data_IF_484127448785
#
_entry.id   IF_484127448785
#
_cell.length_a   1.000
_cell.length_b   1.000
_cell.length_c   1.000
_cell.angle_alpha   90.00
_cell.angle_beta   90.00
_cell.angle_gamma   90.00
#
_symmetry.space_group_name_H-M   'P 1'
#
loop_
_entity.id
_entity.type
_entity.pdbx_description
1 polymer ?
#
# COMPACT_ATOMS: atom_id res chain seq x y z
N UNK A 1 25.23 4.23 2.39
CA UNK A 1 23.50 3.67 2.30
C UNK A 1 23.79 1.96 3.37
N UNK A 2 22.63 2.31 3.97
CA UNK A 2 23.04 0.14 4.36
C UNK A 2 23.12 -1.06 3.42
N UNK A 3 23.53 -1.96 3.21
CA UNK A 3 23.32 -2.63 1.91
C UNK A 3 22.35 -3.60 2.30
N UNK A 4 21.28 -3.87 3.39
CA UNK A 4 20.69 -4.43 3.14
C UNK A 4 19.08 -3.35 3.02
N UNK A 5 19.19 -2.27 3.06
CA UNK A 5 18.14 -1.35 2.97
C UNK A 5 18.25 -0.77 0.87
N UNK A 6 19.70 -1.40 0.33
CA UNK A 6 19.52 -1.28 -0.76
C UNK A 6 19.15 -2.49 -1.78
N UNK A 7 19.58 -3.52 -1.00
CA UNK A 7 19.25 -4.47 -1.88
C UNK A 7 17.80 -4.76 -1.49
N UNK A 8 16.69 -4.86 -0.57
CA UNK A 8 15.31 -4.55 -0.58
C UNK A 8 14.63 -3.34 -1.01
N UNK A 9 15.40 -2.01 -1.60
CA UNK A 9 14.62 -1.17 -2.49
C UNK A 9 15.02 -1.26 -3.62
N UNK A 10 15.83 -2.39 -4.32
CA UNK A 10 16.41 -2.83 -5.44
C UNK A 10 15.02 -3.77 -5.68
N UNK A 11 14.82 -4.88 -4.99
CA UNK A 11 13.78 -6.40 -4.74
C UNK A 11 12.30 -5.53 -5.41
N UNK A 12 11.93 -4.22 -4.35
CA UNK A 12 10.90 -3.89 -4.36
C UNK A 12 10.43 -2.87 -5.57
N UNK A 13 11.78 -2.45 -6.11
CA UNK A 13 11.86 -1.66 -7.53
C UNK A 13 11.03 -2.56 -8.57
N UNK A 14 11.89 -3.82 -8.41
CA UNK A 14 11.84 -4.25 -9.86
C UNK A 14 10.41 -5.75 -9.61
N UNK A 15 10.08 -5.84 -8.35
CA UNK A 15 8.88 -6.52 -8.23
C UNK A 15 8.07 -5.77 -9.01
N UNK A 16 7.66 -3.88 -8.61
CA UNK A 16 6.67 -3.04 -9.44
C UNK A 16 6.82 -2.97 -10.68
N UNK A 17 8.14 -2.98 -11.45
CA UNK A 17 8.12 -2.82 -13.07
C UNK A 17 7.83 -4.38 -13.66
N UNK A 18 7.70 -5.27 -12.61
CA UNK A 18 7.24 -6.45 -13.37
C UNK A 18 5.55 -6.07 -12.98
N UNK A 19 4.97 -5.81 -12.31
CA UNK A 19 3.57 -5.62 -11.82
C UNK A 19 2.92 -4.14 -13.09
N UNK A 20 3.46 -3.32 -13.30
CA UNK A 20 3.15 -2.78 -14.42
C UNK A 20 3.53 -3.11 -15.69
N UNK A 21 4.24 -4.02 -16.08
CA UNK A 21 4.33 -4.58 -17.01
C UNK A 21 3.58 -6.53 -17.64
N UNK A 22 2.93 -6.73 -16.41
CA UNK A 22 2.29 -7.76 -16.26
C UNK A 22 3.02 -8.96 -16.37
N UNK A 23 4.58 -9.24 -15.83
CA UNK A 23 5.71 -9.96 -15.75
C UNK A 23 4.74 -10.77 -14.81
N UNK A 24 5.42 -12.13 -15.14
CA UNK A 24 4.98 -12.94 -13.94
C UNK A 24 3.73 -13.07 -12.69
N UNK A 25 3.15 -12.12 -12.78
CA UNK A 25 1.92 -11.82 -12.40
C UNK A 25 0.75 -12.76 -12.52
N UNK A 26 0.83 -13.53 -11.49
CA UNK A 26 -0.21 -14.53 -11.10
C UNK A 26 -1.38 -14.85 -10.47
N UNK A 27 -2.13 -13.53 -10.18
CA UNK A 27 -3.86 -13.26 -10.38
C UNK A 27 -4.01 -11.75 -10.96
N UNK A 28 -5.07 -12.19 -10.89
CA UNK A 28 -5.47 -10.92 -11.34
C UNK A 28 -7.18 -10.72 -10.20
N UNK A 29 -6.98 -8.83 -9.73
CA UNK A 29 -8.06 -8.54 -8.91
C UNK A 29 -9.07 -7.80 -9.38
N UNK A 30 -10.59 -8.46 -9.38
CA UNK A 30 -11.35 -7.67 -10.65
C UNK A 30 -12.10 -6.87 -8.79
N UNK A 31 -12.38 -5.37 -8.91
CA UNK A 31 -12.99 -4.36 -8.17
C UNK A 31 -14.22 -3.75 -9.18
N UNK A 32 -15.10 -3.90 -8.78
CA UNK A 32 -16.35 -3.00 -9.74
C UNK A 32 -16.01 -3.28 -11.22
N UNK A 33 -15.39 -4.13 -11.90
CA UNK A 33 -15.16 -3.94 -13.26
C UNK A 33 -13.75 -3.64 -13.52
N UNK A 34 -13.06 -3.24 -12.95
CA UNK A 34 -11.91 -2.98 -13.04
C UNK A 34 -10.52 -3.87 -12.77
N UNK A 35 -9.58 -4.27 -13.16
CA UNK A 35 -8.94 -5.40 -13.08
C UNK A 35 -7.44 -4.51 -12.87
N UNK A 36 -6.76 -5.66 -11.93
CA UNK A 36 -5.71 -5.11 -10.93
C UNK A 36 -4.71 -6.78 -11.21
N UNK A 37 -3.72 -6.56 -12.01
CA UNK A 37 -2.59 -7.52 -12.31
C UNK A 37 -1.96 -7.05 -10.66
N UNK A 38 -1.54 -8.29 -10.37
CA UNK A 38 -0.40 -8.67 -9.01
C UNK A 38 0.41 -9.71 -9.29
N UNK A 39 1.36 -10.01 -7.80
CA UNK A 39 1.65 -11.29 -7.89
C UNK A 39 1.09 -11.22 -6.15
N UNK A 40 0.98 -13.12 -6.15
CA UNK A 40 0.19 -13.59 -5.07
C UNK A 40 1.02 -13.49 -3.62
N UNK A 41 2.32 -13.44 -4.23
CA UNK A 41 3.08 -13.59 -3.14
C UNK A 41 3.26 -12.17 -2.34
N UNK A 42 3.57 -11.17 -2.92
CA UNK A 42 3.28 -9.81 -2.37
C UNK A 42 2.35 -9.62 -1.67
N UNK A 43 1.25 -9.70 -2.49
CA UNK A 43 -0.39 -9.28 -1.72
C UNK A 43 0.06 -10.25 -0.59
N UNK A 44 0.09 -11.98 -0.57
CA UNK A 44 -0.16 -12.51 0.49
C UNK A 44 1.10 -11.98 1.65
N UNK A 45 2.59 -11.21 1.64
CA UNK A 45 2.77 -11.11 2.45
C UNK A 45 2.42 -9.60 3.30
N UNK A 46 1.73 -8.87 2.95
CA UNK A 46 1.38 -7.79 3.38
C UNK A 46 -0.10 -8.13 4.17
N UNK A 47 -0.97 -9.07 3.44
CA UNK A 47 -2.15 -9.11 3.68
C UNK A 47 -2.54 -10.69 4.56
N UNK A 48 -2.97 -10.40 5.52
CA UNK A 48 -3.81 -12.09 5.90
C UNK A 48 -4.59 -12.79 5.25
N UNK A 49 -5.65 -10.90 4.26
CA UNK A 49 -6.71 -11.49 3.62
C UNK A 49 -6.70 -12.63 2.50
N UNK A 50 -5.58 -11.59 1.52
CA UNK A 50 -5.14 -12.74 0.76
C UNK A 50 -4.09 -13.75 0.73
N UNK A 51 -3.29 -14.19 1.74
CA UNK A 51 -2.94 -14.98 2.19
C UNK A 51 -3.94 -16.02 2.41
N UNK A 52 -4.55 -15.73 3.51
CA UNK A 52 -5.95 -16.84 3.37
C UNK A 52 -6.77 -17.20 1.97
N UNK A 53 -7.00 -16.15 1.55
CA UNK A 53 -7.61 -16.44 0.21
C UNK A 53 -6.97 -17.19 -0.83
N UNK A 54 -5.36 -16.87 -1.17
CA UNK A 54 -4.66 -17.84 -1.88
C UNK A 54 -4.69 -19.35 -1.46
N UNK A 55 -4.36 -19.24 0.07
CA UNK A 55 -4.34 -20.51 0.43
C UNK A 55 -5.37 -21.69 0.24
N UNK A 56 -6.59 -21.14 0.54
CA UNK A 56 -8.08 -22.00 0.28
C UNK A 56 -8.22 -22.41 -1.10
N UNK A 57 -7.99 -21.70 -1.75
CA UNK A 57 -8.36 -21.25 -3.37
C UNK A 57 -7.27 -22.00 -4.52
N UNK A 58 -6.40 -22.64 -3.78
CA UNK A 58 -5.48 -23.49 -4.45
C UNK A 58 -6.27 -24.67 -5.66
N UNK A 59 -7.26 -24.63 -5.85
CA UNK A 59 -8.41 -25.50 -6.15
C UNK A 59 -8.67 -24.74 -7.55
N UNK A 60 -8.65 -23.67 -7.87
CA UNK A 60 -9.72 -23.07 -8.66
C UNK A 60 -8.56 -22.55 -10.01
N UNK A 61 -8.73 -22.95 -11.42
CA UNK A 61 -8.13 -22.81 -12.56
C UNK A 61 -8.03 -21.94 -12.83
N UNK A 62 -9.16 -19.93 -12.75
CA UNK A 62 -9.24 -18.99 -12.93
C UNK A 62 -8.16 -18.02 -11.80
N UNK A 63 -7.27 -17.60 -12.01
CA UNK A 63 -6.77 -16.95 -11.00
C UNK A 63 -7.13 -15.19 -10.89
N UNK A 64 -8.42 -15.34 -10.78
CA UNK A 64 -9.05 -14.37 -11.10
C UNK A 64 -9.99 -13.89 -9.96
N UNK A 65 -9.54 -13.02 -9.48
CA UNK A 65 -10.55 -12.57 -7.92
C UNK A 65 -11.33 -11.67 -7.96
N UNK A 66 -12.64 -11.99 -7.70
CA UNK A 66 -13.64 -11.02 -7.57
C UNK A 66 -13.47 -10.37 -6.09
N UNK A 67 -13.15 -9.27 -6.11
CA UNK A 67 -13.57 -8.69 -4.55
C UNK A 67 -14.44 -7.86 -3.88
N UNK A 68 -15.44 -7.65 -2.88
CA UNK A 68 -16.27 -7.25 -2.69
C UNK A 68 -15.52 -6.16 -1.84
N UNK A 69 -14.81 -5.15 -2.34
CA UNK A 69 -14.27 -3.95 -2.16
C UNK A 69 -15.11 -2.32 -2.26
N UNK A 70 -16.00 -1.97 -1.45
CA UNK A 70 -16.64 -0.92 -2.00
C UNK A 70 -16.07 0.40 -3.00
N UNK A 71 -14.40 0.64 -2.39
CA UNK A 71 -14.13 1.82 -2.86
C UNK A 71 -12.43 1.47 -4.10
N UNK A 72 -12.68 1.18 -5.13
CA UNK A 72 -11.54 0.90 -6.31
C UNK A 72 -10.11 2.06 -6.48
N UNK A 73 -10.57 2.89 -5.59
CA UNK A 73 -9.44 4.06 -5.47
C UNK A 73 -8.80 3.26 -4.17
N UNK A 74 -9.45 3.08 -2.87
CA UNK A 74 -8.64 2.56 -2.24
C UNK A 74 -7.79 1.23 -2.54
N UNK A 75 -8.28 0.23 -3.15
CA UNK A 75 -7.52 -1.28 -3.19
C UNK A 75 -6.07 -0.25 -4.10
N UNK A 76 -6.38 0.51 -5.51
CA UNK A 76 -5.19 0.73 -6.41
C UNK A 76 -4.52 1.49 -5.30
N UNK A 77 -4.55 2.33 -4.61
CA UNK A 77 -3.24 3.14 -3.66
C UNK A 77 -2.45 1.79 -2.53
N UNK A 78 -3.58 0.86 -1.86
CA UNK A 78 -3.08 0.19 -1.21
C UNK A 78 -2.01 -0.74 -1.83
N UNK A 79 -2.63 -1.29 -3.61
CA UNK A 79 -1.56 -2.15 -4.00
C UNK A 79 -0.39 -0.85 -4.62
N UNK A 80 0.01 0.30 -4.43
CA UNK A 80 0.58 1.16 -5.08
C UNK A 80 1.60 1.07 -3.64
N UNK A 81 1.02 1.14 -2.85
CA UNK A 81 1.98 1.12 -1.44
C UNK A 81 2.34 -0.35 -1.23
N UNK A 82 1.94 -1.40 -1.46
CA UNK A 82 2.59 -2.67 -1.77
C UNK A 82 3.91 -2.66 -2.31
N UNK A 83 3.81 -2.02 -3.64
CA UNK A 83 5.14 -1.78 -4.12
C UNK A 83 5.93 -1.21 -4.45
N UNK A 84 5.49 0.27 -3.77
CA UNK A 84 6.30 1.12 -4.00
C UNK A 84 6.38 2.00 -2.66
N UNK A 85 6.23 1.13 -1.76
CA UNK A 85 6.78 1.37 -0.08
C UNK A 85 5.88 3.42 0.25
N UNK A 86 4.84 3.74 -0.66
CA UNK A 86 4.64 4.66 -0.61
C UNK A 86 2.96 4.85 -0.54
N UNK A 87 2.71 5.66 -0.05
CA UNK A 87 1.29 6.19 0.60
C UNK A 87 0.61 7.42 0.89
N UNK A 88 -0.14 7.95 0.01
CA UNK A 88 -0.25 9.37 0.27
C UNK A 88 -1.66 9.35 0.62
N UNK A 89 -1.62 10.04 2.23
CA UNK A 89 -3.03 10.06 3.01
C UNK A 89 -3.59 11.82 3.71
N UNK A 90 -4.43 12.11 2.95
CA UNK A 90 -5.35 13.49 3.38
C UNK A 90 -6.67 13.27 3.82
N UNK A 91 -7.64 14.29 4.14
CA UNK A 91 -8.70 14.36 4.62
C UNK A 91 -9.83 13.79 4.25
N UNK A 92 -9.23 13.74 2.72
CA UNK A 92 -10.68 12.94 1.31
C UNK A 92 -10.34 11.85 1.31
N UNK A 93 -9.07 11.19 1.43
CA UNK A 93 -9.38 9.54 1.18
C UNK A 93 -8.93 9.16 2.49
N UNK A 94 -8.57 9.22 3.79
CA UNK A 94 -8.16 8.50 5.11
C UNK A 94 -9.36 7.54 5.11
N UNK A 95 -10.46 7.97 4.93
CA UNK A 95 -11.87 7.07 5.47
C UNK A 95 -11.92 6.12 4.90
N UNK A 96 -11.71 6.30 3.60
CA UNK A 96 -11.56 5.32 2.50
C UNK A 96 -10.46 4.20 2.71
N UNK A 97 -9.08 5.03 3.07
CA UNK A 97 -8.03 3.85 2.91
C UNK A 97 -8.52 3.61 4.26
N UNK A 98 -8.99 3.83 5.68
CA UNK A 98 -9.18 2.78 6.69
C UNK A 98 -10.22 1.54 6.43
N UNK A 99 -11.09 2.15 5.68
CA UNK A 99 -12.29 1.02 5.23
C UNK A 99 -11.64 -0.47 4.86
N UNK A 100 -10.86 0.00 3.36
CA UNK A 100 -10.12 -0.99 2.27
C UNK A 100 -8.98 -1.48 3.07
N UNK A 101 -8.26 -1.33 3.91
CA UNK A 101 -7.01 -1.61 4.45
C UNK A 101 -7.60 -2.51 5.95
N UNK A 102 -9.12 -2.37 6.20
CA UNK A 102 -9.60 -3.09 7.37
C UNK A 102 -9.79 -4.31 6.46
N UNK A 103 -10.68 -4.35 5.44
CA UNK A 103 -11.24 -5.32 4.49
C UNK A 103 -10.10 -5.85 3.97
N UNK A 104 -9.07 -5.57 3.73
CA UNK A 104 -8.03 -6.55 3.21
C UNK A 104 -6.81 -6.76 4.31
N UNK A 105 -7.08 -6.66 5.15
CA UNK A 105 -6.54 -7.02 6.83
C UNK A 105 -4.69 -6.75 6.35
N UNK A 106 -4.70 -5.08 6.03
CA UNK A 106 -3.38 -4.50 5.76
C UNK A 106 -2.70 -3.79 6.81
N UNK A 107 -2.52 -4.35 7.73
CA UNK A 107 -1.74 -3.88 9.17
C UNK A 107 -1.24 -2.57 9.21
N UNK A 108 -0.16 -2.66 8.80
CA UNK A 108 1.15 -1.40 8.34
C UNK A 108 -0.11 -0.16 7.71
N UNK A 109 -0.73 -0.33 6.83
CA UNK A 109 -1.43 0.72 6.19
C UNK A 109 -2.30 0.86 7.24
N UNK A 110 -3.03 0.05 7.87
CA UNK A 110 -3.88 0.52 9.10
C UNK A 110 -3.28 1.58 10.25
N UNK A 111 -1.86 1.03 10.33
CA UNK A 111 -1.13 1.54 11.24
C UNK A 111 -0.63 2.83 11.05
N UNK A 112 -0.56 3.29 9.35
CA UNK A 112 -0.26 4.59 9.03
C UNK A 112 -1.80 5.38 8.68
N UNK A 113 -2.64 4.89 8.80
CA UNK A 113 -4.23 5.69 8.49
C UNK A 113 -4.38 5.83 10.19
N UNK A 114 -4.16 4.94 11.44
CA UNK A 114 -4.43 5.39 12.69
C UNK A 114 -3.26 6.83 13.02
N UNK A 115 -1.86 7.14 12.62
CA UNK A 115 -0.87 7.51 13.16
C UNK A 115 -1.56 9.27 12.19
N UNK A 116 -1.93 9.08 10.98
CA UNK A 116 -2.54 9.90 10.02
C UNK A 116 -4.07 10.52 10.79
N UNK A 117 -4.81 9.72 11.48
CA UNK A 117 -6.01 10.77 12.05
C UNK A 117 -5.16 11.15 13.50
N UNK A 118 -4.22 10.83 14.56
CA UNK A 118 -3.80 11.22 15.83
C UNK A 118 -3.15 12.52 15.21
N UNK A 119 -2.22 12.48 14.54
CA UNK A 119 -1.64 13.88 13.88
C UNK A 119 -2.67 14.71 14.17
N UNK A 120 -3.61 14.55 12.95
CA UNK A 120 -4.73 15.56 12.65
C UNK A 120 -5.02 16.28 13.76
N UNK A 121 -5.62 15.66 14.65
CA UNK A 121 -6.30 15.72 15.52
C UNK A 121 -5.29 16.97 16.80
N UNK A 122 -4.06 16.64 16.67
CA UNK A 122 -2.98 17.44 16.96
C UNK A 122 -2.60 18.56 16.22
N UNK A 123 -3.53 19.82 16.24
CA UNK A 123 -3.42 21.10 15.72
C UNK A 123 -4.38 22.34 16.36
N UNK A 124 -4.85 23.20 17.11
CA UNK A 124 -3.48 23.73 17.51
C UNK A 124 -4.24 25.07 18.91
N UNK A 125 -3.49 25.54 19.27
CA UNK A 125 -4.04 26.81 19.34
C UNK A 125 -4.05 28.24 18.98
N UNK A 126 -5.08 29.21 18.57
CA UNK A 126 -5.36 29.82 17.17
C UNK A 126 -4.02 30.77 16.52
N UNK A 127 -3.66 30.30 15.06
CA UNK A 127 -3.31 31.41 14.49
C UNK A 127 -1.65 30.41 13.42
N UNK A 128 -2.34 30.25 12.57
CA UNK A 128 -1.60 30.66 11.31
C UNK A 128 -1.97 30.06 10.17
N UNK A 129 -1.41 30.35 8.97
CA UNK A 129 -2.06 29.70 8.04
C UNK A 129 -1.77 28.44 7.38
N UNK A 130 -2.40 26.96 6.93
CA UNK A 130 -1.99 25.92 6.46
C UNK A 130 -1.78 25.50 5.14
N UNK A 131 -0.26 24.90 4.48
CA UNK A 131 -0.19 24.59 3.32
C UNK A 131 0.36 22.85 3.94
N UNK A 132 -0.17 22.16 3.80
CA UNK A 132 0.98 20.40 4.57
C UNK A 132 0.49 19.50 3.70
N UNK A 133 1.18 19.25 2.23
CA UNK A 133 1.23 18.16 1.50
C UNK A 133 1.98 17.43 1.82
N UNK A 134 1.62 15.92 2.65
CA UNK A 134 2.70 14.91 3.80
C UNK A 134 3.25 13.95 2.42
N UNK A 135 4.36 14.61 2.13
CA UNK A 135 5.36 13.89 1.13
C UNK A 135 5.95 12.41 1.84
N UNK A 136 5.78 11.88 2.43
CA UNK A 136 6.84 11.29 2.99
C UNK A 136 8.25 10.69 2.27
N UNK A 137 9.05 11.81 2.20
CA UNK A 137 10.15 11.79 1.65
C UNK A 137 11.50 11.48 2.94
N UNK A 138 12.53 10.42 3.33
CA UNK A 138 13.24 10.23 3.64
C UNK A 138 14.21 11.20 3.76
N UNK A 139 14.73 11.75 4.97
CA UNK A 139 15.56 12.81 5.02
C UNK A 139 16.40 11.81 5.88
N UNK A 140 17.85 11.76 5.49
CA UNK A 140 19.33 11.37 5.75
C UNK A 140 20.02 12.70 5.99
N UNK A 141 20.11 13.10 7.21
CA UNK A 141 21.20 14.52 7.63
C UNK A 141 22.40 14.03 7.04
N UNK A 142 23.32 15.07 6.49
CA UNK A 142 24.48 15.09 6.15
C UNK A 142 24.97 15.65 7.63
N UNK A 143 26.04 14.84 7.96
CA UNK A 143 27.50 15.46 8.32
C UNK A 143 28.40 14.44 9.06
N UNK A 144 29.80 14.64 8.94
CA UNK A 144 30.94 14.51 9.94
C UNK A 144 31.41 13.09 9.17
N UNK A 145 32.44 13.02 8.70
CA UNK A 145 34.08 13.05 8.32
C UNK A 145 34.78 11.52 8.44
N UNK A 146 35.06 10.98 7.65
CA UNK A 146 36.25 9.73 7.80
C UNK A 146 35.31 8.44 6.93
#
# INVERSE_FOLDING_TARGET
MDPVATHSCHLLQQLHEQRIQGLLCDCMLVVKGVCFKAHKNVLAAFSQYFRSLFQNSSSQKNDVFHLDVKNVSGIGQILDFMYTSHLDLNQDNIQVMLDTAQCLQVQNVLSLCHTFLKSATVVQPPGMPCNSTLSLQSTLTPDATC
#
